data_IF_701665498527
#
_entry.id   IF_701665498527
#
_cell.length_a   1.000
_cell.length_b   1.000
_cell.length_c   1.000
_cell.angle_alpha   90.00
_cell.angle_beta   90.00
_cell.angle_gamma   90.00
#
_symmetry.space_group_name_H-M   'P 1'
#
loop_
_entity.id
_entity.type
_entity.pdbx_description
1 polymer ?
#
# COMPACT_ATOMS: atom_id res chain seq x y z
N UNK A 1 9.15 -13.27 -3.54
CA UNK A 1 7.91 -11.98 -2.92
C UNK A 1 7.03 -12.00 -4.02
N UNK A 2 6.22 -11.98 -3.71
CA UNK A 2 4.47 -11.49 -4.62
C UNK A 2 4.65 -9.88 -4.78
N UNK A 3 4.73 -9.21 -5.57
CA UNK A 3 3.88 -8.28 -6.13
C UNK A 3 3.23 -8.09 -7.28
N UNK A 4 1.74 -7.60 -7.68
CA UNK A 4 0.94 -7.73 -8.53
C UNK A 4 0.57 -6.56 -8.80
N UNK A 5 -0.34 -6.34 -10.01
CA UNK A 5 -1.45 -4.87 -10.22
C UNK A 5 -2.35 -5.54 -11.27
N UNK A 6 -3.69 -5.51 -10.51
CA UNK A 6 -5.11 -5.72 -11.83
C UNK A 6 -4.81 -4.25 -11.83
N UNK A 7 -5.17 -4.33 -13.53
CA UNK A 7 -5.35 -3.07 -14.14
C UNK A 7 -6.39 -3.32 -15.35
N UNK A 8 -7.22 -2.52 -14.72
CA UNK A 8 -8.63 -2.10 -15.58
C UNK A 8 -8.54 -2.03 -17.00
N UNK A 9 -9.49 -2.61 -17.78
CA UNK A 9 -9.67 -2.35 -18.85
C UNK A 9 -10.17 -1.10 -19.56
N UNK A 10 -11.28 -0.12 -18.17
CA UNK A 10 -11.65 0.74 -18.50
C UNK A 10 -11.27 1.62 -17.32
N UNK A 11 -11.67 2.68 -17.25
CA UNK A 11 -11.50 3.68 -15.35
C UNK A 11 -12.76 3.51 -15.50
N UNK A 12 -13.25 3.74 -13.60
CA UNK A 12 -14.47 3.46 -12.94
C UNK A 12 -14.24 5.14 -12.04
N UNK A 13 -15.59 5.38 -11.62
CA UNK A 13 -15.08 5.97 -10.85
C UNK A 13 -14.72 5.12 -9.21
N UNK A 14 -13.42 5.95 -9.14
CA UNK A 14 -13.07 5.49 -7.56
C UNK A 14 -14.44 5.22 -6.25
N UNK A 15 -13.88 4.01 -5.91
CA UNK A 15 -14.73 3.56 -5.14
C UNK A 15 -13.62 3.93 -3.81
N UNK A 16 -15.31 4.59 -2.41
CA UNK A 16 -14.12 4.95 -1.25
C UNK A 16 -13.30 3.52 -0.97
N UNK A 17 -12.38 4.01 0.37
CA UNK A 17 -11.45 3.47 0.42
C UNK A 17 -11.74 2.11 0.95
N UNK A 18 -12.68 2.34 2.05
CA UNK A 18 -13.60 0.85 2.65
C UNK A 18 -14.52 -0.17 1.74
N UNK A 19 -14.86 0.57 0.76
CA UNK A 19 -15.44 -0.54 -0.34
C UNK A 19 -14.41 -1.32 -0.90
N UNK A 20 -13.02 -0.40 -1.56
CA UNK A 20 -12.09 -0.99 -1.83
C UNK A 20 -11.42 -2.33 -1.07
N UNK A 21 -11.18 -2.11 0.32
CA UNK A 21 -10.19 -2.96 1.27
C UNK A 21 -11.75 -4.53 1.27
N UNK A 22 -12.92 -4.06 1.41
CA UNK A 22 -13.97 -5.04 1.61
C UNK A 22 -14.04 -6.15 0.28
N UNK A 23 -13.61 -5.43 -0.97
CA UNK A 23 -13.33 -6.50 -2.53
C UNK A 23 -12.52 -7.23 -1.74
N UNK A 24 -11.43 -6.34 -1.76
CA UNK A 24 -10.33 -7.61 -1.42
C UNK A 24 -10.27 -8.21 -0.74
N UNK A 25 -10.89 -8.32 0.79
CA UNK A 25 -11.09 -9.88 1.62
C UNK A 25 -12.19 -9.80 1.16
N UNK A 26 -12.67 -9.59 0.93
CA UNK A 26 -13.98 -10.70 0.12
C UNK A 26 -13.63 -11.98 -0.82
N UNK A 27 -12.80 -11.26 -1.61
CA UNK A 27 -12.58 -11.73 -2.64
C UNK A 27 -11.57 -13.30 -2.35
N UNK A 28 -10.74 -12.88 -1.23
CA UNK A 28 -9.33 -13.49 -0.47
C UNK A 28 -10.31 -14.49 0.87
N UNK A 29 -11.36 -14.30 0.78
CA UNK A 29 -12.56 -15.25 1.70
C UNK A 29 -13.42 -15.93 1.47
N UNK A 30 -13.52 -16.07 0.28
CA UNK A 30 -14.88 -16.39 -0.37
C UNK A 30 -14.99 -18.12 -0.69
N UNK A 31 -13.68 -18.87 -0.91
CA UNK A 31 -13.45 -20.06 -0.53
C UNK A 31 -12.76 -21.09 0.54
N UNK A 32 -13.21 -20.34 1.52
CA UNK A 32 -13.21 -20.54 3.03
C UNK A 32 -11.32 -20.58 3.27
N UNK A 33 -10.56 -19.72 2.23
CA UNK A 33 -9.57 -19.49 2.70
C UNK A 33 -9.11 -18.52 4.31
N UNK A 34 -8.57 -18.65 5.03
CA UNK A 34 -8.44 -18.44 6.24
C UNK A 34 -7.86 -16.96 5.91
N UNK A 35 -8.33 -15.86 5.77
CA UNK A 35 -7.81 -14.47 5.85
C UNK A 35 -8.18 -13.89 7.23
N UNK A 36 -7.34 -14.07 8.47
CA UNK A 36 -7.63 -13.23 9.41
C UNK A 36 -6.09 -12.98 9.64
N UNK A 37 -5.43 -11.75 9.52
CA UNK A 37 -4.37 -11.25 10.06
C UNK A 37 -4.55 -11.59 11.42
N UNK A 38 -3.42 -12.26 12.28
CA UNK A 38 -3.49 -12.46 13.29
C UNK A 38 -2.31 -11.21 13.39
N UNK A 39 -2.34 -10.43 13.91
CA UNK A 39 -1.08 -9.67 14.45
C UNK A 39 -0.92 -8.04 13.32
N UNK A 40 0.02 -7.85 13.07
CA UNK A 40 0.00 -6.16 12.08
C UNK A 40 0.52 -7.54 10.44
N UNK A 41 -0.54 -6.36 9.47
CA UNK A 41 -0.66 -7.10 8.69
C UNK A 41 1.27 -7.04 7.46
N UNK A 42 1.61 -8.58 6.56
CA UNK A 42 2.58 -8.97 6.22
C UNK A 42 2.32 -8.24 4.92
N UNK A 43 1.43 -7.86 4.11
CA UNK A 43 0.94 -7.11 3.04
C UNK A 43 0.59 -5.95 2.98
N UNK A 44 0.79 -5.64 1.92
CA UNK A 44 0.16 -4.52 1.61
C UNK A 44 -0.90 -4.17 0.20
N UNK A 45 -1.31 -2.95 -0.25
CA UNK A 45 -2.10 -3.07 -1.35
C UNK A 45 -2.86 -1.42 -1.45
N UNK A 46 -2.75 -1.16 -2.66
CA UNK A 46 -3.02 0.30 -3.04
C UNK A 46 -4.28 0.34 -4.24
N UNK A 47 -4.61 1.39 -4.07
CA UNK A 47 -5.79 1.82 -5.51
C UNK A 47 -4.44 2.55 -6.35
N UNK A 48 -4.59 2.63 -7.34
CA UNK A 48 -3.98 3.45 -8.56
C UNK A 48 -5.51 4.14 -9.30
N UNK A 49 -5.31 5.60 -8.68
CA UNK A 49 -6.32 6.37 -9.18
C UNK A 49 -5.83 7.42 -9.43
N UNK A 50 -6.63 8.58 -10.51
CA UNK A 50 -5.98 10.15 -11.01
C UNK A 50 -7.60 10.58 -11.03
N UNK A 51 -7.31 12.17 -10.87
CA UNK A 51 -8.19 12.96 -10.93
C UNK A 51 -9.12 12.78 -12.45
N UNK A 52 -10.70 12.84 -12.38
CA UNK A 52 -11.35 12.63 -13.54
C UNK A 52 -11.31 14.36 -14.05
N UNK A 53 -10.83 14.00 -15.76
CA UNK A 53 -11.11 15.15 -16.12
C UNK A 53 -12.06 16.12 -16.69
N UNK A 54 -12.81 15.38 -16.74
CA UNK A 54 -14.83 16.29 -16.11
C UNK A 54 -15.04 17.11 -15.08
N UNK A 55 -14.69 16.42 -14.33
CA UNK A 55 -15.05 16.12 -12.52
C UNK A 55 -13.50 16.42 -11.59
N UNK A 56 -12.44 17.11 -11.83
CA UNK A 56 -11.62 17.53 -11.14
C UNK A 56 -11.96 16.79 -9.53
N UNK A 57 -12.65 16.63 -8.65
CA UNK A 57 -13.16 16.50 -7.69
C UNK A 57 -13.36 14.86 -7.57
N UNK A 58 -13.35 14.56 -8.36
CA UNK A 58 -13.36 13.02 -8.69
C UNK A 58 -12.35 12.02 -8.96
N UNK A 59 -12.23 10.99 -8.14
CA UNK A 59 -10.99 10.51 -8.65
C UNK A 59 -11.99 9.07 -9.69
N UNK A 60 -10.86 8.48 -10.45
CA UNK A 60 -11.23 7.36 -11.48
C UNK A 60 -9.93 5.97 -10.71
N UNK A 61 -10.55 5.04 -10.40
CA UNK A 61 -10.00 4.26 -10.56
C UNK A 61 -9.25 3.19 -11.59
N UNK A 62 -8.90 2.60 -11.84
CA UNK A 62 -7.73 2.28 -12.92
C UNK A 62 -6.94 0.91 -12.56
N UNK A 63 -6.73 0.59 -12.00
CA UNK A 63 -6.64 -0.50 -10.79
C UNK A 63 -6.15 -0.64 -9.29
N UNK A 64 -5.45 -1.92 -8.90
CA UNK A 64 -5.55 -2.36 -8.06
C UNK A 64 -4.03 -2.55 -7.84
N UNK A 65 -3.23 -2.37 -6.82
CA UNK A 65 -1.82 -3.20 -6.27
C UNK A 65 -2.09 -4.04 -5.00
N UNK A 66 -1.63 -5.17 -5.52
CA UNK A 66 -0.95 -6.03 -4.02
C UNK A 66 -0.09 -6.67 -3.64
N UNK A 67 0.31 -6.68 -2.14
CA UNK A 67 1.55 -7.97 -2.63
C UNK A 67 2.28 -8.25 -1.10
N UNK A 68 3.47 -9.04 -1.04
CA UNK A 68 3.72 -9.51 0.46
C UNK A 68 5.44 -9.98 0.09
N UNK A 69 5.95 -10.18 0.56
CA UNK A 69 7.20 -10.45 0.99
C UNK A 69 7.10 -12.07 2.03
N UNK A 70 6.13 -12.09 2.71
CA UNK A 70 6.17 -13.34 3.71
C UNK A 70 5.34 -14.22 3.01
N UNK A 71 5.85 -15.09 2.77
CA UNK A 71 5.57 -16.96 1.88
C UNK A 71 3.89 -17.13 2.36
N UNK A 72 3.75 -17.44 3.59
CA UNK A 72 1.75 -17.71 4.29
C UNK A 72 1.13 -16.29 3.43
N UNK A 73 1.34 -15.09 3.30
CA UNK A 73 0.81 -14.15 2.64
C UNK A 73 0.58 -14.14 1.20
N UNK A 74 1.90 -14.78 0.32
CA UNK A 74 1.93 -15.08 -0.95
C UNK A 74 1.14 -15.74 -1.41
N UNK A 75 1.35 -17.27 -0.86
CA UNK A 75 -0.15 -17.74 -1.26
C UNK A 75 -1.56 -17.72 -0.97
N UNK A 76 -1.74 -17.03 0.39
CA UNK A 76 -3.07 -16.23 0.15
C UNK A 76 -3.48 -15.13 -0.70
N UNK A 77 -2.28 -14.34 -1.37
CA UNK A 77 -2.52 -13.41 -2.26
C UNK A 77 -2.91 -14.05 -3.82
N UNK A 78 -2.11 -15.00 -3.78
CA UNK A 78 -2.10 -15.71 -5.31
C UNK A 78 -3.83 -16.28 -5.22
N UNK A 79 -4.40 -16.53 -4.66
CA UNK A 79 -5.98 -15.99 -4.83
C UNK A 79 -6.75 -15.36 -5.79
N UNK A 80 -6.27 -14.07 -5.77
CA UNK A 80 -6.63 -12.78 -6.45
C UNK A 80 -7.12 -13.35 -7.42
N UNK A 81 -7.66 -13.60 -8.30
CA UNK A 81 -8.10 -13.91 -9.65
C UNK A 81 -9.09 -12.23 -10.34
N UNK A 82 -8.61 -11.71 -11.45
CA UNK A 82 -9.66 -10.79 -11.74
C UNK A 82 -11.58 -11.83 -11.97
N UNK A 83 -11.61 -13.02 -11.82
CA UNK A 83 -12.74 -13.19 -11.26
C UNK A 83 -13.66 -13.21 -10.46
N UNK A 84 -12.70 -13.54 -9.33
CA UNK A 84 -13.04 -12.68 -7.75
C UNK A 84 -13.02 -11.90 -7.66
N UNK A 85 -11.52 -10.57 -7.87
CA UNK A 85 -12.56 -9.26 -8.15
C UNK A 85 -13.66 -8.88 -8.70
N UNK A 86 -13.86 -9.06 -9.56
CA UNK A 86 -15.03 -8.71 -10.22
C UNK A 86 -16.48 -8.89 -9.35
N UNK A 87 -16.45 -10.47 -9.09
CA UNK A 87 -17.78 -11.36 -8.33
C UNK A 87 -17.28 -10.53 -6.96
N UNK A 88 -16.52 -10.38 -6.46
CA UNK A 88 -16.54 -9.76 -5.24
C UNK A 88 -17.01 -7.64 -5.23
N UNK A 89 -16.88 -7.22 -6.61
CA UNK A 89 -17.49 -6.05 -6.44
C UNK A 89 -18.53 -5.90 -7.12
N UNK A 90 -18.88 -7.04 -7.54
CA UNK A 90 -20.61 -6.27 -8.01
C UNK A 90 -21.30 -7.02 -7.01
N UNK A 91 -20.63 -8.35 -5.89
CA UNK A 91 -21.79 -7.87 -3.97
C UNK A 91 -21.45 -6.23 -3.46
N UNK A 92 -20.63 -5.51 -3.83
CA UNK A 92 -20.49 -4.26 -3.53
C UNK A 92 -21.23 -3.19 -4.43
N UNK A 93 -21.88 -3.54 -5.55
CA UNK A 93 -22.30 -2.82 -6.11
C UNK A 93 -21.60 -2.12 -6.91
N UNK A 94 -20.51 -2.51 -7.12
CA UNK A 94 -19.66 -1.88 -8.14
C UNK A 94 -19.51 -2.85 -9.66
N UNK A 95 -19.79 -1.89 -10.54
CA UNK A 95 -19.70 -2.14 -12.09
C UNK A 95 -18.21 -2.35 -12.09
N UNK A 96 -17.38 -3.72 -12.11
CA UNK A 96 -15.88 -4.00 -12.09
C UNK A 96 -15.64 -4.31 -13.85
N UNK A 97 -15.12 -3.72 -14.33
CA UNK A 97 -14.64 -3.74 -16.31
C UNK A 97 -13.74 -5.20 -16.19
N UNK A 98 -13.87 -5.81 -17.29
CA UNK A 98 -12.80 -6.26 -17.56
C UNK A 98 -11.53 -6.31 -16.94
N UNK A 99 -10.57 -7.11 -16.31
CA UNK A 99 -9.05 -6.76 -15.79
C UNK A 99 -7.95 -7.75 -16.10
N UNK A 100 -6.50 -7.40 -15.86
CA UNK A 100 -5.61 -8.01 -16.17
C UNK A 100 -4.74 -7.98 -14.99
N UNK A 101 -4.34 -9.07 -14.18
CA UNK A 101 -3.50 -9.64 -13.72
C UNK A 101 -1.85 -9.58 -14.21
N UNK A 102 -1.45 -8.61 -13.30
CA UNK A 102 0.65 -8.60 -14.14
C UNK A 102 1.44 -8.69 -12.61
N UNK A 103 1.97 -9.32 -12.73
CA UNK A 103 3.41 -9.19 -11.80
C UNK A 103 3.92 -7.89 -12.34
N UNK A 104 4.15 -7.29 -11.11
CA UNK A 104 5.37 -5.82 -11.03
C UNK A 104 5.86 -5.41 -10.28
N UNK A 105 7.51 -5.73 -11.40
CA UNK A 105 8.32 -5.92 -11.38
C UNK A 105 9.69 -4.80 -10.70
N UNK A 106 10.22 -4.42 -10.11
CA UNK A 106 10.53 -3.11 -9.63
C UNK A 106 11.92 -3.53 -10.93
N UNK A 107 11.89 -2.44 -11.64
CA UNK A 107 13.74 -2.04 -11.78
C UNK A 107 14.74 -1.17 -10.58
N UNK A 108 14.84 -1.96 -9.32
CA UNK A 108 15.48 -2.02 -8.23
C UNK A 108 17.08 -1.74 -8.53
N UNK A 109 17.56 -0.50 -8.23
CA UNK A 109 19.17 -0.51 -7.92
C UNK A 109 19.11 -1.21 -6.48
N UNK A 110 20.35 -1.89 -6.48
CA UNK A 110 20.71 -2.59 -5.16
C UNK A 110 20.40 -1.70 -3.61
N UNK A 111 20.25 -0.84 -3.89
CA UNK A 111 21.06 0.00 -2.63
C UNK A 111 19.83 1.14 -2.14
N UNK A 112 18.92 1.52 -3.22
CA UNK A 112 18.48 2.66 -3.47
C UNK A 112 16.77 2.28 -3.92
N UNK A 113 15.84 3.01 -3.30
CA UNK A 113 14.32 2.99 -3.71
C UNK A 113 14.28 4.36 -4.38
N UNK A 114 13.80 5.12 -5.31
CA UNK A 114 13.26 5.95 -5.48
C UNK A 114 11.52 5.48 -4.53
N UNK A 115 11.23 6.07 -3.70
CA UNK A 115 9.71 6.25 -2.89
C UNK A 115 8.64 7.23 -3.75
N UNK A 116 7.38 6.90 -4.88
CA UNK A 116 6.43 7.46 -5.01
C UNK A 116 5.50 6.54 -3.94
N UNK A 117 4.49 7.52 -3.02
CA UNK A 117 3.34 6.83 -2.09
C UNK A 117 2.25 7.27 -3.64
N UNK A 118 1.79 5.97 -3.68
CA UNK A 118 0.49 5.34 -4.14
C UNK A 118 -0.54 5.80 -3.45
N UNK A 119 -0.45 5.40 -1.98
CA UNK A 119 -1.36 5.63 -0.70
C UNK A 119 -0.56 6.22 0.15
N UNK A 120 -1.03 7.17 0.98
CA UNK A 120 -0.75 7.43 2.44
C UNK A 120 0.37 6.64 3.20
N UNK A 121 1.72 7.02 3.25
CA UNK A 121 2.57 6.20 4.24
C UNK A 121 2.60 6.38 5.74
N UNK A 122 1.89 5.81 6.75
CA UNK A 122 1.92 5.92 8.61
C UNK A 122 2.69 5.50 9.00
N UNK A 123 4.01 6.38 9.65
CA UNK A 123 4.67 6.18 10.65
C UNK A 123 4.13 6.02 12.28
N UNK A 124 4.34 5.19 13.28
CA UNK A 124 3.61 5.41 14.37
C UNK A 124 5.02 6.08 14.97
N UNK A 125 4.52 6.88 16.12
CA UNK A 125 5.03 7.58 17.36
C UNK A 125 5.03 5.59 18.47
N UNK A 126 6.39 5.63 18.79
CA UNK A 126 6.73 4.76 20.14
C UNK A 126 5.98 5.27 20.98
N UNK A 127 4.91 4.94 21.86
CA UNK A 127 4.42 5.39 22.81
C UNK A 127 4.25 4.07 24.26
N UNK A 128 4.42 4.04 24.91
CA UNK A 128 4.22 2.77 25.87
C UNK A 128 2.78 2.12 26.41
N UNK A 129 1.82 2.78 26.11
CA UNK A 129 0.01 2.67 25.67
C UNK A 129 -0.54 3.51 25.15
N UNK A 130 -1.77 3.12 24.97
CA UNK A 130 -2.75 3.88 23.99
C UNK A 130 -2.58 3.50 22.82
N UNK A 131 -3.31 4.72 21.99
CA UNK A 131 -3.32 5.30 20.59
C UNK A 131 -2.31 5.71 19.95
N UNK A 132 -1.50 5.49 19.37
CA UNK A 132 0.08 5.89 18.61
C UNK A 132 -0.32 6.72 17.54
N UNK A 133 0.08 7.83 17.77
CA UNK A 133 -0.34 9.32 16.75
C UNK A 133 0.82 8.91 15.36
N UNK A 134 0.58 9.31 14.45
CA UNK A 134 1.07 9.46 13.02
C UNK A 134 2.26 10.41 13.05
N UNK A 135 3.51 10.21 12.74
CA UNK A 135 4.58 11.22 13.11
C UNK A 135 4.08 11.78 11.34
N UNK A 136 4.22 12.82 11.23
CA UNK A 136 3.62 13.54 9.81
C UNK A 136 4.81 14.63 9.22
N UNK A 137 5.81 14.59 9.99
CA UNK A 137 7.66 15.20 9.65
C UNK A 137 8.09 14.21 9.29
N UNK A 138 9.00 14.64 7.67
CA UNK A 138 9.76 13.29 7.60
C UNK A 138 11.53 14.41 8.38
N UNK A 139 12.04 13.69 8.93
CA UNK A 139 12.76 13.98 9.69
C UNK A 139 13.43 12.76 10.16
N UNK A 140 14.86 12.97 10.86
CA UNK A 140 15.60 11.58 11.65
C UNK A 140 14.55 10.87 12.50
N UNK A 141 13.97 11.43 13.15
CA UNK A 141 12.93 10.83 13.82
C UNK A 141 12.05 10.06 12.64
N UNK A 142 11.57 10.01 12.32
CA UNK A 142 10.80 9.59 11.21
C UNK A 142 11.68 8.59 10.61
N UNK A 143 12.62 8.24 10.52
CA UNK A 143 13.54 7.34 9.92
C UNK A 143 13.21 5.46 11.00
N UNK A 144 13.77 6.37 12.10
CA UNK A 144 14.07 5.59 13.27
C UNK A 144 12.45 5.15 13.75
N UNK A 145 11.48 5.67 13.56
CA UNK A 145 10.03 5.07 13.89
C UNK A 145 9.88 4.26 12.72
N UNK A 146 10.52 4.79 11.37
CA UNK A 146 10.16 3.89 10.22
C UNK A 146 10.63 2.46 10.77
N UNK A 147 11.91 2.19 10.44
CA UNK A 147 12.84 0.99 11.10
C UNK A 147 11.84 0.01 12.11
N UNK A 148 11.23 0.84 12.95
CA UNK A 148 10.69 0.29 14.29
C UNK A 148 9.33 -0.16 13.66
N UNK A 149 8.77 0.37 13.15
CA UNK A 149 7.50 -0.19 12.65
C UNK A 149 7.52 -1.04 11.45
N UNK A 150 8.43 -1.25 10.45
CA UNK A 150 8.49 -2.10 9.63
C UNK A 150 9.22 -3.19 10.82
N UNK A 151 10.15 -3.13 11.30
CA UNK A 151 10.56 -4.00 12.14
C UNK A 151 9.32 -4.76 12.97
N UNK A 152 8.87 -4.03 13.63
CA UNK A 152 7.24 -5.02 14.10
C UNK A 152 6.28 -5.46 13.24
N UNK A 153 6.01 -4.95 12.11
CA UNK A 153 5.26 -5.69 11.09
C UNK A 153 5.72 -6.71 10.78
N UNK A 154 7.30 -6.59 10.22
CA UNK A 154 8.02 -8.11 9.65
C UNK A 154 8.28 -9.30 10.35
N UNK A 155 8.22 -8.89 11.94
CA UNK A 155 8.89 -9.97 12.82
C UNK A 155 10.55 -9.70 12.86
N UNK A 156 11.53 -8.74 11.60
CA UNK A 156 12.94 -9.13 12.12
C UNK A 156 13.16 -6.96 12.40
N UNK A 157 14.66 -6.87 12.35
CA UNK A 157 15.14 -5.87 12.11
C UNK A 157 15.24 -4.84 10.24
N UNK A 158 15.07 -3.86 10.69
CA UNK A 158 14.76 -2.84 9.31
C UNK A 158 15.73 -1.67 9.43
N UNK A 159 16.58 -1.54 8.57
CA UNK A 159 18.03 -0.59 8.73
C UNK A 159 18.20 0.57 7.28
N UNK A 160 16.22 0.44 7.12
CA UNK A 160 16.36 1.66 6.23
C UNK A 160 16.86 3.29 6.26
N UNK A 161 17.06 4.08 5.71
CA UNK A 161 18.13 5.17 5.60
C UNK A 161 17.19 6.08 4.67
N UNK A 162 16.77 6.83 4.91
CA UNK A 162 15.97 8.30 4.13
C UNK A 162 16.88 9.04 3.75
N UNK A 163 16.94 9.20 2.37
CA UNK A 163 18.08 10.31 2.26
C UNK A 163 16.57 11.18 1.54
N UNK A 164 16.57 12.30 2.07
CA UNK A 164 15.91 13.76 1.71
C UNK A 164 16.28 14.09 0.75
N UNK A 165 15.75 14.50 -0.53
CA UNK A 165 15.78 15.39 -1.44
C UNK A 165 15.05 16.32 -1.45
N UNK A 166 15.58 17.61 -1.22
CA UNK A 166 15.30 18.97 -1.78
C UNK A 166 13.98 19.11 -2.40
N UNK A 167 13.81 18.42 -3.76
CA UNK A 167 13.02 18.44 -4.54
C UNK A 167 11.41 18.16 -4.32
N UNK A 168 10.95 17.60 -2.77
CA UNK A 168 10.02 16.96 -2.85
C UNK A 168 9.28 17.66 -1.90
N UNK A 169 8.34 17.77 -1.69
CA UNK A 169 6.96 18.54 -0.86
C UNK A 169 6.49 17.38 -0.03
N UNK A 170 6.91 17.24 0.97
CA UNK A 170 5.50 16.56 2.10
C UNK A 170 4.30 17.24 2.38
N UNK A 171 3.28 16.22 1.58
CA UNK A 171 1.77 16.43 1.99
C UNK A 171 1.32 15.35 3.14
N UNK A 172 0.44 16.33 4.04
CA UNK A 172 -0.69 15.10 4.61
C UNK A 172 -1.84 14.90 4.02
N UNK A 173 -2.17 13.62 4.09
CA UNK A 173 -3.37 13.24 3.77
C UNK A 173 -3.89 12.69 4.94
N UNK A 174 -5.46 12.75 5.20
CA UNK A 174 -5.93 11.74 5.88
C UNK A 174 -7.06 10.72 4.97
N UNK A 175 -7.29 9.44 5.30
CA UNK A 175 -7.88 8.64 4.65
C UNK A 175 -9.04 8.33 5.31
N UNK A 176 -10.02 7.88 4.90
CA UNK A 176 -10.66 7.16 5.73
C UNK A 176 -11.20 6.10 6.08
N UNK A 177 -11.04 5.07 7.00
CA UNK A 177 -11.12 3.99 7.20
C UNK A 177 -12.23 2.82 7.66
N UNK A 178 -13.35 4.07 7.97
CA UNK A 178 -14.16 3.02 7.98
C UNK A 178 -15.88 3.25 7.48
N UNK A 179 -16.80 2.68 7.58
CA UNK A 179 -17.78 2.72 6.58
C UNK A 179 -18.72 4.22 7.44
N UNK A 180 -19.19 4.88 6.06
CA UNK A 180 -19.95 5.70 6.80
C UNK A 180 -20.37 6.35 8.11
N UNK A 181 -20.81 5.28 9.00
CA UNK A 181 -21.31 5.56 10.47
C UNK A 181 -20.23 6.48 11.52
N UNK A 182 -19.19 5.48 11.33
CA UNK A 182 -18.02 6.13 12.12
C UNK A 182 -16.86 5.95 11.24
N UNK A 183 -16.33 7.89 10.45
CA UNK A 183 -15.35 8.03 10.07
C UNK A 183 -14.47 8.62 10.65
N UNK A 184 -13.54 7.80 10.82
CA UNK A 184 -12.00 7.27 11.51
C UNK A 184 -11.21 8.24 10.74
N UNK A 185 -10.44 9.17 10.42
CA UNK A 185 -9.71 10.15 9.31
C UNK A 185 -7.88 9.53 10.20
N UNK A 186 -7.41 8.32 9.56
CA UNK A 186 -6.28 8.22 9.81
C UNK A 186 -5.23 8.91 9.09
N UNK A 187 -4.30 9.86 9.69
CA UNK A 187 -3.22 10.72 9.01
C UNK A 187 -1.95 9.71 8.54
N UNK A 188 -1.45 10.00 7.09
CA UNK A 188 -0.02 9.58 6.60
C UNK A 188 0.32 10.84 5.57
N UNK A 189 1.74 10.46 5.66
CA UNK A 189 2.25 11.12 4.20
C UNK A 189 2.05 10.71 3.28
N UNK A 190 2.47 11.69 1.78
CA UNK A 190 2.27 11.97 0.48
C UNK A 190 3.30 12.36 0.32
N UNK A 191 4.97 11.67 0.42
CA UNK A 191 5.96 12.55 0.04
C UNK A 191 7.14 11.63 -1.10
N UNK A 192 7.60 12.37 -1.83
CA UNK A 192 8.26 11.33 -2.73
C UNK A 192 9.79 11.31 -1.88
N UNK A 193 10.54 10.54 -1.77
CA UNK A 193 12.17 10.41 -1.39
C UNK A 193 12.75 9.00 -1.68
N UNK A 194 13.99 8.87 -1.24
CA UNK A 194 14.74 8.47 -1.79
C UNK A 194 14.95 7.32 0.08
N UNK A 195 15.34 6.19 -0.65
CA UNK A 195 15.05 4.81 0.76
C UNK A 195 16.47 4.46 0.37
N UNK A 196 17.57 4.37 1.25
CA UNK A 196 18.62 3.60 0.90
C UNK A 196 18.78 2.14 2.07
N UNK A 197 19.31 1.26 1.73
CA UNK A 197 19.74 0.09 2.78
C UNK A 197 20.72 0.14 2.20
N UNK A 198 22.03 -0.23 3.85
CA UNK A 198 23.29 -1.19 3.48
C UNK A 198 23.32 -1.63 2.66
N UNK A 199 24.54 -2.46 2.11
CA UNK A 199 24.84 -3.58 0.69
C UNK A 199 24.27 -4.81 1.61
N UNK A 200 24.86 -5.00 2.82
CA UNK A 200 24.40 -6.12 3.31
C UNK A 200 22.54 -6.35 4.16
N UNK A 201 21.91 -5.36 3.79
CA UNK A 201 20.95 -5.56 3.92
C UNK A 201 19.65 -4.75 2.73
N UNK A 202 20.31 -4.69 1.64
CA UNK A 202 19.99 -4.31 0.54
C UNK A 202 18.27 -5.15 0.14
N UNK A 203 17.92 -6.37 0.60
CA UNK A 203 17.17 -7.14 0.78
C UNK A 203 16.02 -6.63 1.32
N UNK A 204 16.08 -5.25 2.02
CA UNK A 204 14.67 -4.48 2.93
C UNK A 204 14.11 -4.17 1.85
N UNK A 205 14.58 -3.49 0.97
CA UNK A 205 14.28 -2.78 -0.19
C UNK A 205 13.25 -3.49 -0.81
N UNK A 206 13.68 -4.55 -1.47
CA UNK A 206 12.65 -5.80 -2.30
C UNK A 206 11.65 -5.76 -1.30
N UNK A 207 11.50 -6.09 0.40
CA UNK A 207 10.79 -6.71 0.45
C UNK A 207 9.69 -5.13 1.04
N UNK A 208 10.02 -3.93 1.30
CA UNK A 208 9.63 -2.63 1.33
C UNK A 208 8.57 -2.23 0.08
N UNK A 209 9.16 -2.92 -0.85
CA UNK A 209 8.52 -2.90 -2.71
C UNK A 209 7.10 -3.53 -2.48
N UNK A 210 7.57 -4.95 -1.64
CA UNK A 210 6.56 -5.96 -2.25
C UNK A 210 5.74 -5.89 -0.64
N UNK A 211 5.77 -5.64 0.11
CA UNK A 211 4.91 -5.29 1.03
C UNK A 211 3.86 -4.00 1.61
N UNK A 212 4.32 -2.97 0.89
CA UNK A 212 4.32 -1.44 1.32
C UNK A 212 5.04 -0.92 2.79
N UNK A 213 4.83 0.13 2.45
CA UNK A 213 6.01 0.82 3.65
C UNK A 213 5.03 1.41 4.89
N UNK A 214 5.71 1.41 5.89
CA UNK A 214 5.07 1.76 7.30
C UNK A 214 4.02 0.94 7.99
N UNK A 215 3.11 1.46 7.91
CA UNK A 215 2.15 0.65 9.22
C UNK A 215 0.67 0.97 8.24
N UNK A 216 -0.22 -0.24 8.88
CA UNK A 216 -1.38 -0.48 8.06
C UNK A 216 -1.74 -0.63 6.74
N UNK A 217 -0.67 -1.16 6.20
CA UNK A 217 -0.79 -1.73 4.88
C UNK A 217 -1.43 -2.73 4.57
N UNK A 218 -1.90 -3.39 5.26
CA UNK A 218 -3.11 -4.33 4.82
C UNK A 218 -4.65 -3.60 5.03
N UNK A 219 -4.43 -2.10 5.54
CA UNK A 219 -5.51 -1.49 5.20
C UNK A 219 -5.41 0.16 4.18
N UNK A 220 -4.33 -0.42 3.30
CA UNK A 220 -4.11 -0.10 1.68
C UNK A 220 -3.44 1.40 2.02
N UNK A 221 -2.71 2.01 2.95
CA UNK A 221 -1.82 2.52 3.44
C UNK A 221 -0.23 2.41 2.93
N UNK A 222 0.66 2.76 2.48
CA UNK A 222 2.13 2.85 2.38
C UNK A 222 2.42 2.28 1.10
N UNK A 223 1.21 1.79 -0.22
CA UNK A 223 1.76 1.14 -1.19
C UNK A 223 2.19 2.69 -2.14
N UNK A 224 3.49 1.95 -2.37
CA UNK A 224 4.60 2.94 -3.40
C UNK A 224 4.91 2.58 -4.43
N UNK A 225 5.17 3.30 -5.51
CA UNK A 225 5.72 3.26 -6.62
C UNK A 225 7.63 3.21 -6.40
N UNK A 226 7.94 2.92 -7.47
CA UNK A 226 9.85 3.35 -7.61
C UNK A 226 10.38 4.43 -8.47
N UNK A 227 8.92 5.08 -8.58
CA UNK A 227 9.48 6.17 -9.94
C UNK A 227 10.20 6.58 -10.98
N UNK A 228 10.56 4.90 -11.68
CA UNK A 228 11.81 5.09 -12.05
C UNK A 228 10.88 4.31 -13.43
N UNK A 229 9.96 3.39 -13.13
CA UNK A 229 9.20 2.97 -13.78
C UNK A 229 7.57 3.64 -14.36
N UNK A 230 7.53 3.26 -15.34
CA UNK A 230 6.35 4.19 -16.38
C UNK A 230 5.03 3.91 -15.13
N UNK A 231 4.38 4.85 -14.77
CA UNK A 231 3.18 4.36 -14.50
C UNK A 231 2.20 3.49 -15.05
N UNK A 232 1.57 2.18 -14.79
CA UNK A 232 1.32 1.28 -15.85
C UNK A 232 0.19 1.78 -16.76
N UNK A 233 0.11 3.34 -17.05
CA UNK A 233 -1.16 4.50 -17.47
C UNK A 233 0.20 4.69 -18.82
#
# INVERSE_FOLDING_TARGET
MLRRICLLDRPIPAPNHSTLKNILEYALTRDGVPYRPFGPARWGWGAYTFPDPDQPQRFLLIGLGWGSADPHYMDILDHLTPARLHESAAEAGIDWPSSKIQDDAPLLSPDMLLVRPITPIRVLESVPSGRRPAILQLNEDWTIALNRTMSYRLGRPFHLQMQQDHLFTATQVSVSSRPLSQTTRLPGITASFVLRAPTEFSHELSVVWASGLGANTGMGFGWIHDGLTPAPF
#
